data_IF_960182605931
#
_entry.id   IF_960182605931
#
_cell.length_a   1.000
_cell.length_b   1.000
_cell.length_c   1.000
_cell.angle_alpha   90.00
_cell.angle_beta   90.00
_cell.angle_gamma   90.00
#
_symmetry.space_group_name_H-M   'P 1'
#
loop_
_entity.id
_entity.type
_entity.pdbx_description
1 polymer ?
#
# COMPACT_ATOMS: atom_id res chain seq x y z
N UNK A 1 4.20 -14.25 -9.27
CA UNK A 1 5.38 -13.65 -8.18
C UNK A 1 3.79 -12.88 -7.20
N UNK A 2 4.32 -12.57 -5.95
CA UNK A 2 3.71 -11.80 -5.40
C UNK A 2 3.53 -10.02 -5.66
N UNK A 3 2.83 -9.85 -5.90
CA UNK A 3 2.67 -8.27 -6.53
C UNK A 3 3.77 -7.09 -5.17
N UNK A 4 4.22 -6.44 -6.41
CA UNK A 4 5.16 -5.40 -5.43
C UNK A 4 4.77 -4.72 -4.56
N UNK A 5 3.04 -4.13 -4.92
CA UNK A 5 2.52 -3.29 -3.36
C UNK A 5 2.54 -3.87 -1.97
N UNK A 6 2.70 -3.42 -0.93
CA UNK A 6 2.64 -4.24 0.24
C UNK A 6 1.39 -4.33 0.65
N UNK A 7 1.10 -4.95 1.17
CA UNK A 7 -0.31 -5.23 2.31
C UNK A 7 -1.44 -6.48 1.25
N UNK A 8 -1.46 -7.13 2.11
CA UNK A 8 -2.63 -8.97 1.64
C UNK A 8 -3.98 -8.23 0.82
N UNK A 9 -4.62 -7.30 1.25
CA UNK A 9 -5.51 -6.75 0.05
C UNK A 9 -5.37 -6.42 -1.26
N UNK A 10 -4.05 -6.20 -1.58
CA UNK A 10 -3.20 -6.31 -2.96
C UNK A 10 -3.28 -7.49 -3.77
N UNK A 11 -3.45 -8.51 -3.27
CA UNK A 11 -4.03 -9.66 -3.84
C UNK A 11 -5.37 -10.17 -4.47
N UNK A 12 -6.24 -9.40 -3.69
CA UNK A 12 -7.34 -9.65 -4.15
C UNK A 12 -7.65 -8.25 -5.34
N UNK A 13 -7.01 -7.06 -4.92
CA UNK A 13 -7.10 -6.04 -5.76
C UNK A 13 -6.30 -6.20 -7.46
N UNK A 14 -5.30 -7.04 -7.12
CA UNK A 14 -4.84 -7.48 -8.92
C UNK A 14 -5.36 -8.95 -9.36
N UNK A 15 -5.97 -9.86 -8.46
CA UNK A 15 -7.03 -10.37 -9.06
C UNK A 15 -7.97 -10.32 -9.73
N UNK A 16 -9.06 -8.84 -9.32
CA UNK A 16 -9.92 -8.24 -9.50
C UNK A 16 -9.47 -7.77 -11.06
N UNK A 17 -8.22 -7.02 -10.71
CA UNK A 17 -7.56 -6.16 -12.21
C UNK A 17 -7.54 -7.34 -13.37
N UNK A 18 -6.34 -8.28 -13.15
CA UNK A 18 -6.69 -9.33 -14.09
C UNK A 18 -7.80 -10.04 -14.80
N UNK A 19 -8.60 -9.98 -13.98
CA UNK A 19 -10.42 -10.93 -14.09
C UNK A 19 -10.84 -9.73 -15.17
N UNK A 20 -10.88 -8.08 -14.56
CA UNK A 20 -11.51 -7.00 -15.39
C UNK A 20 -10.87 -7.05 -17.21
N UNK A 21 -9.33 -7.02 -16.45
CA UNK A 21 -9.01 -7.26 -18.01
C UNK A 21 -9.17 -7.85 -19.36
N UNK A 22 -9.06 -9.11 -18.47
CA UNK A 22 -10.08 -10.45 -18.82
C UNK A 22 -11.35 -10.45 -19.91
N UNK A 23 -12.30 -10.09 -19.03
CA UNK A 23 -13.79 -9.60 -19.04
C UNK A 23 -13.69 -8.74 -20.28
N UNK A 24 -12.92 -7.85 -19.97
CA UNK A 24 -13.04 -6.83 -21.17
C UNK A 24 -12.49 -6.77 -22.67
N UNK A 25 -12.24 -8.72 -22.54
CA UNK A 25 -11.53 -9.07 -24.19
C UNK A 25 -10.37 -9.24 -24.60
N UNK A 26 -9.62 -8.76 -23.54
CA UNK A 26 -8.07 -8.18 -24.10
C UNK A 26 -7.67 -9.05 -23.44
N UNK A 27 -6.53 -9.49 -24.05
CA UNK A 27 -5.33 -11.42 -24.00
C UNK A 27 -4.47 -10.79 -22.67
N UNK A 28 -4.83 -11.68 -22.04
CA UNK A 28 -3.78 -12.06 -20.98
C UNK A 28 -3.14 -12.57 -20.69
N UNK A 29 -1.56 -12.55 -21.20
CA UNK A 29 -0.64 -13.94 -20.59
C UNK A 29 -0.01 -14.04 -19.36
N UNK A 30 0.46 -15.25 -19.03
CA UNK A 30 1.28 -15.25 -17.51
C UNK A 30 2.24 -14.27 -17.52
N UNK A 31 3.23 -14.38 -18.60
CA UNK A 31 4.21 -13.23 -19.12
C UNK A 31 3.83 -11.74 -18.60
N UNK A 32 2.82 -11.72 -19.52
CA UNK A 32 2.22 -9.83 -18.39
C UNK A 32 1.93 -9.90 -17.11
N UNK A 33 1.39 -11.26 -16.85
CA UNK A 33 0.76 -10.96 -15.21
C UNK A 33 1.90 -10.91 -14.42
N UNK A 34 2.96 -11.50 -14.73
CA UNK A 34 4.20 -11.51 -13.87
C UNK A 34 4.97 -10.63 -13.48
N UNK A 35 5.14 -9.95 -14.77
CA UNK A 35 5.77 -8.90 -15.34
C UNK A 35 4.74 -7.09 -14.26
N UNK A 36 3.37 -7.16 -14.66
CA UNK A 36 2.40 -6.13 -14.03
C UNK A 36 2.99 -6.51 -12.17
N UNK A 37 2.83 -7.75 -12.06
CA UNK A 37 3.20 -8.20 -10.68
C UNK A 37 4.43 -7.21 -9.94
N UNK A 38 5.46 -7.50 -10.83
CA UNK A 38 7.09 -6.62 -10.19
C UNK A 38 6.88 -5.84 -10.51
N UNK A 39 6.28 -4.85 -11.73
CA UNK A 39 6.43 -3.60 -11.67
C UNK A 39 5.38 -2.61 -11.41
N UNK A 40 3.95 -2.82 -11.13
CA UNK A 40 3.01 -2.18 -10.53
C UNK A 40 3.67 -0.97 -9.30
N UNK A 41 2.98 -0.08 -9.78
CA UNK A 41 3.38 1.05 -8.95
C UNK A 41 2.11 1.99 -8.66
N UNK A 42 1.53 2.19 -7.30
CA UNK A 42 0.37 3.36 -7.14
C UNK A 42 0.72 3.93 -5.87
N UNK A 43 0.85 5.40 -6.26
CA UNK A 43 1.33 6.27 -5.62
C UNK A 43 0.40 6.48 -4.34
N UNK A 44 0.86 6.65 -3.02
CA UNK A 44 -0.30 7.39 -2.18
C UNK A 44 -0.79 5.52 -1.64
N UNK A 45 -0.64 4.19 -1.85
CA UNK A 45 -0.61 2.90 -1.44
C UNK A 45 0.39 2.57 -0.54
N UNK A 46 0.21 2.79 0.79
CA UNK A 46 1.60 2.06 1.45
C UNK A 46 3.39 2.25 0.48
N UNK A 47 3.28 3.45 0.40
CA UNK A 47 4.12 3.80 -0.60
C UNK A 47 5.24 4.41 0.18
N UNK A 48 6.93 3.69 -0.04
CA UNK A 48 7.72 4.08 0.88
C UNK A 48 8.19 5.16 0.13
N UNK A 49 9.00 6.15 1.14
CA UNK A 49 9.29 7.36 0.45
C UNK A 49 10.84 7.53 0.91
N UNK A 50 11.84 7.34 -0.56
CA UNK A 50 13.58 7.24 -0.36
C UNK A 50 13.95 8.45 -0.54
N UNK A 51 13.66 9.44 -1.35
CA UNK A 51 14.20 10.30 -1.44
C UNK A 51 13.02 11.89 -1.85
N UNK A 52 13.88 12.97 -1.26
CA UNK A 52 13.32 13.93 -1.30
C UNK A 52 13.01 15.07 -0.29
N UNK A 53 12.93 16.02 0.13
CA UNK A 53 12.87 17.09 1.17
C UNK A 53 12.89 16.23 2.61
N UNK A 54 11.34 15.26 2.55
CA UNK A 54 10.98 14.85 3.62
C UNK A 54 11.46 13.83 4.28
N UNK A 55 12.63 12.60 3.41
CA UNK A 55 13.08 11.66 3.11
C UNK A 55 14.20 12.31 4.00
N UNK A 56 14.89 13.65 3.56
CA UNK A 56 15.98 14.25 3.91
C UNK A 56 16.27 14.74 5.39
N UNK A 57 14.84 15.13 5.55
CA UNK A 57 14.58 15.76 7.01
C UNK A 57 14.34 14.47 8.29
N UNK A 58 14.10 13.40 7.83
CA UNK A 58 14.10 12.03 8.53
C UNK A 58 15.30 11.68 9.74
N UNK A 59 14.95 11.49 10.63
CA UNK A 59 15.95 10.94 11.97
C UNK A 59 16.65 9.78 11.07
N UNK A 60 17.90 9.84 11.31
CA UNK A 60 18.46 8.58 11.24
C UNK A 60 18.04 6.88 10.86
N UNK A 61 17.96 6.29 9.46
CA UNK A 61 16.99 5.27 9.56
C UNK A 61 15.81 4.83 9.73
N UNK A 62 14.78 6.11 9.89
CA UNK A 62 13.83 6.20 9.71
C UNK A 62 13.26 6.01 8.33
N UNK A 63 12.19 5.26 8.25
CA UNK A 63 11.55 4.78 7.16
C UNK A 63 10.13 5.65 7.25
N UNK A 64 9.95 6.36 6.09
CA UNK A 64 8.64 7.05 5.63
C UNK A 64 7.82 6.50 4.80
N UNK A 65 6.39 6.37 5.23
CA UNK A 65 5.26 5.59 4.43
C UNK A 65 4.64 6.73 4.36
N UNK A 66 3.57 6.40 3.45
CA UNK A 66 2.53 7.02 2.77
C UNK A 66 1.27 6.70 2.47
N UNK A 67 0.11 6.26 3.29
CA UNK A 67 -1.48 6.15 2.46
C UNK A 67 -2.38 7.45 2.10
N UNK A 68 -3.08 7.13 1.69
CA UNK A 68 -4.34 8.12 1.03
C UNK A 68 -5.41 7.52 1.56
N UNK A 69 -5.62 6.41 2.44
CA UNK A 69 -6.59 5.70 2.72
C UNK A 69 -7.38 6.54 4.14
N UNK A 70 -8.28 6.66 4.16
CA UNK A 70 -9.33 7.79 5.44
C UNK A 70 -10.72 7.08 5.35
N UNK A 71 -10.77 5.43 5.75
CA UNK A 71 -11.63 4.77 6.15
C UNK A 71 -11.62 4.04 6.76
N UNK A 72 -12.67 3.37 7.53
CA UNK A 72 -12.11 2.35 8.40
C UNK A 72 -11.23 1.24 8.06
N UNK A 73 -12.30 0.73 6.62
CA UNK A 73 -11.26 -0.33 5.95
C UNK A 73 -9.69 0.07 5.38
N UNK A 74 -9.73 1.00 5.29
CA UNK A 74 -8.31 1.44 5.18
C UNK A 74 -7.46 1.29 6.39
N UNK A 75 -7.53 2.13 7.32
CA UNK A 75 -7.06 1.98 9.07
C UNK A 75 -6.87 0.20 9.01
N UNK A 76 -8.18 -1.19 9.33
CA UNK A 76 -7.24 -1.93 9.43
C UNK A 76 -6.31 -2.90 8.50
N UNK A 77 -6.40 -2.41 7.30
CA UNK A 77 -5.36 -3.06 5.92
C UNK A 77 -4.06 -2.11 6.74
N UNK A 78 -3.84 -0.58 6.97
CA UNK A 78 -2.55 -0.17 7.42
C UNK A 78 -2.02 -1.17 9.10
N UNK A 79 -3.25 -1.08 9.72
CA UNK A 79 -2.96 -1.58 11.36
C UNK A 79 -2.00 -2.88 11.00
N UNK A 80 -3.13 -3.82 9.96
CA UNK A 80 -2.40 -5.22 9.21
C UNK A 80 -0.83 -4.95 9.08
N UNK A 81 -0.72 -4.40 8.21
CA UNK A 81 0.56 -4.21 7.36
C UNK A 81 1.70 -3.49 8.72
N UNK A 82 1.11 -2.19 9.16
CA UNK A 82 2.43 -2.15 10.33
C UNK A 82 2.69 -3.54 11.34
N UNK A 83 1.84 -4.09 11.42
CA UNK A 83 1.54 -5.54 12.69
C UNK A 83 2.98 -6.14 11.83
N UNK A 84 2.78 -6.50 10.66
CA UNK A 84 3.66 -7.48 9.83
C UNK A 84 4.65 -6.58 10.02
N UNK A 85 5.18 -5.31 9.90
CA UNK A 85 6.38 -4.76 9.63
C UNK A 85 7.46 -4.94 11.05
N UNK A 86 6.35 -4.89 12.08
CA UNK A 86 6.80 -4.90 13.61
C UNK A 86 7.27 -6.24 14.10
N UNK A 87 6.57 -7.06 13.51
CA UNK A 87 7.21 -8.47 13.49
C UNK A 87 8.23 -9.02 13.07
N UNK A 88 8.27 -8.32 11.80
CA UNK A 88 9.91 -8.48 11.16
C UNK A 88 11.20 -7.75 11.77
N UNK A 89 11.07 -6.41 12.62
CA UNK A 89 11.77 -5.49 12.59
C UNK A 89 10.85 -4.54 13.52
N UNK A 90 11.25 -4.72 15.07
CA UNK A 90 10.50 -4.16 15.79
C UNK A 90 11.37 -2.75 16.07
N UNK A 91 10.04 -1.73 15.83
CA UNK A 91 10.70 -0.16 15.92
C UNK A 91 9.08 0.89 16.24
N UNK A 92 10.02 1.58 16.97
CA UNK A 92 8.45 3.14 17.08
C UNK A 92 8.27 3.20 16.01
N UNK A 93 6.62 3.78 16.41
CA UNK A 93 5.56 3.63 15.12
C UNK A 93 5.05 4.79 15.70
N UNK A 94 5.20 5.85 14.74
CA UNK A 94 5.10 7.12 14.56
C UNK A 94 3.45 7.33 13.49
N UNK A 95 2.23 7.65 13.65
CA UNK A 95 1.59 7.86 12.69
C UNK A 95 0.84 9.77 12.30
N UNK A 96 0.71 10.20 11.51
CA UNK A 96 0.21 11.24 11.11
C UNK A 96 -0.97 11.23 10.25
N UNK A 97 -2.11 11.14 11.34
CA UNK A 97 -3.41 11.32 10.31
C UNK A 97 -4.03 12.49 10.19
N UNK A 98 -4.30 12.63 8.63
CA UNK A 98 -5.37 13.40 8.38
C UNK A 98 -6.75 13.63 7.72
N UNK A 99 -8.10 13.48 7.89
CA UNK A 99 -8.80 13.37 7.07
C UNK A 99 -9.67 14.74 6.92
N UNK A 100 -10.60 14.30 5.81
CA UNK A 100 -11.17 15.78 6.08
C UNK A 100 -12.96 15.62 6.17
N UNK A 101 -13.21 16.65 6.56
CA UNK A 101 -14.89 16.28 7.83
C UNK A 101 -15.73 15.71 7.38
N UNK A 102 -15.67 15.03 6.48
CA UNK A 102 -16.67 14.07 5.26
C UNK A 102 -16.09 12.58 5.94
N UNK A 103 -15.16 12.38 7.09
CA UNK A 103 -14.90 10.87 6.80
C UNK A 103 -15.21 10.67 8.38
N UNK A 104 -15.08 9.29 8.77
CA UNK A 104 -15.24 8.66 10.39
C UNK A 104 -14.11 8.45 11.01
N UNK A 105 -13.60 9.69 11.47
CA UNK A 105 -12.25 9.25 12.06
C UNK A 105 -12.34 8.61 13.48
N UNK A 106 -13.72 8.18 14.22
CA UNK A 106 -13.85 7.87 15.00
C UNK A 106 -13.61 5.83 14.55
N UNK A 107 -14.36 5.41 13.72
CA UNK A 107 -13.73 4.12 13.01
C UNK A 107 -12.67 4.04 12.31
N UNK A 108 -11.60 5.03 11.79
CA UNK A 108 -10.30 5.20 11.09
C UNK A 108 -9.44 4.51 12.41
#
# INVERSE_FOLDING_TARGET
>A
PLPRLPGRHQLANAAAAIRAVKAAGFEVTERMIEKAMTTVEWPGRLQRILTGKIAEMAPKDAEIWIDGGHNPGAGEVIAEAMAGFEEKTPRPLFIIAGLINTKDPVGY
#
